data_IF_454925349749
#
_entry.id   IF_454925349749
#
_cell.length_a   1.000
_cell.length_b   1.000
_cell.length_c   1.000
_cell.angle_alpha   90.00
_cell.angle_beta   90.00
_cell.angle_gamma   90.00
#
_symmetry.space_group_name_H-M   'P 1'
#
loop_
_entity.id
_entity.type
_entity.pdbx_description
1 polymer ?
#
# COMPACT_ATOMS: atom_id res chain seq x y z
N UNK A 1 -6.10 -36.16 4.15
CA UNK A 1 -6.97 -35.52 5.17
C UNK A 1 -6.07 -35.22 6.45
N UNK A 2 -5.61 -36.20 7.15
CA UNK A 2 -4.18 -35.87 8.39
C UNK A 2 -2.64 -34.89 7.89
N UNK A 3 -2.61 -34.76 6.65
CA UNK A 3 -1.45 -34.24 6.39
C UNK A 3 -1.95 -32.52 5.97
N UNK A 4 -2.67 -32.38 5.87
CA UNK A 4 -2.74 -31.31 5.38
C UNK A 4 -3.43 -30.23 6.21
N UNK A 5 -4.02 -31.17 6.79
CA UNK A 5 -4.76 -30.37 8.77
C UNK A 5 -3.73 -30.07 9.26
N UNK A 6 -2.23 -31.02 9.54
CA UNK A 6 -1.03 -30.47 9.93
C UNK A 6 -0.44 -29.55 9.73
N UNK A 7 -0.75 -28.88 8.26
CA UNK A 7 0.14 -28.09 7.54
C UNK A 7 -0.96 -26.87 7.84
N UNK A 8 -1.95 -27.01 7.85
CA UNK A 8 -2.79 -25.29 8.05
C UNK A 8 -2.22 -25.14 10.05
N UNK A 9 -2.73 -26.26 10.76
CA UNK A 9 -2.34 -25.93 12.10
C UNK A 9 -0.83 -25.76 12.32
N UNK A 10 0.08 -25.81 11.93
CA UNK A 10 1.32 -25.14 11.59
C UNK A 10 1.36 -23.86 11.03
N UNK A 11 0.48 -23.63 10.23
CA UNK A 11 0.40 -22.12 9.77
C UNK A 11 -0.36 -21.32 10.72
N UNK A 12 -1.54 -21.88 11.16
CA UNK A 12 -1.95 -20.95 12.13
C UNK A 12 -1.05 -20.60 13.56
N UNK A 13 -0.62 -21.36 13.91
CA UNK A 13 0.34 -20.95 14.96
C UNK A 13 1.70 -20.03 14.67
N UNK A 14 2.34 -20.02 13.71
CA UNK A 14 2.97 -19.22 13.09
C UNK A 14 2.48 -17.95 12.52
N UNK A 15 1.23 -17.69 12.44
CA UNK A 15 0.35 -16.82 11.74
C UNK A 15 0.08 -15.46 13.00
N UNK A 16 0.00 -16.52 14.14
CA UNK A 16 -1.10 -16.33 15.58
C UNK A 16 -0.41 -15.11 16.06
N UNK A 17 1.06 -15.08 16.21
CA UNK A 17 1.63 -13.92 16.67
C UNK A 17 1.87 -12.58 15.62
N UNK A 18 1.61 -12.72 14.19
CA UNK A 18 1.27 -11.63 13.31
C UNK A 18 -0.15 -10.92 13.33
N UNK A 19 -1.05 -11.87 13.97
CA UNK A 19 -2.51 -11.74 13.01
C UNK A 19 -2.99 -11.02 14.89
N UNK A 20 -2.91 -12.16 15.72
CA UNK A 20 -3.56 -11.62 17.22
C UNK A 20 -2.69 -10.74 17.77
N UNK A 21 -1.72 -9.92 17.14
CA UNK A 21 -0.91 -8.78 18.26
C UNK A 21 -0.99 -7.30 17.33
N UNK A 22 -2.31 -6.43 18.57
CA UNK A 22 -1.78 -5.36 17.67
C UNK A 22 -0.51 -4.23 17.64
N UNK A 23 -0.68 -4.10 16.52
CA UNK A 23 0.91 -3.00 16.30
C UNK A 23 0.37 -1.75 16.38
N UNK A 24 0.74 -0.78 17.16
CA UNK A 24 0.53 0.40 17.53
C UNK A 24 1.89 1.20 16.85
N UNK A 25 1.44 1.82 15.49
CA UNK A 25 2.62 2.70 14.76
C UNK A 25 2.18 4.17 14.93
N UNK A 26 3.12 4.85 15.11
CA UNK A 26 3.37 6.28 15.75
C UNK A 26 4.29 7.10 14.79
N UNK A 27 3.79 7.97 14.52
CA UNK A 27 4.97 8.96 13.74
C UNK A 27 5.33 10.35 14.08
N UNK A 28 4.91 10.35 15.50
CA UNK A 28 5.04 11.37 16.17
C UNK A 28 6.10 12.25 15.87
N UNK A 29 7.46 11.99 15.56
CA UNK A 29 8.57 12.31 15.56
C UNK A 29 8.77 13.14 14.08
N UNK A 30 8.11 12.82 13.35
CA UNK A 30 8.51 12.44 12.12
C UNK A 30 7.05 13.68 11.74
N UNK A 31 6.00 13.89 11.97
CA UNK A 31 4.85 14.90 12.61
C UNK A 31 5.75 16.54 13.21
N UNK A 32 6.33 16.36 13.91
CA UNK A 32 7.51 17.43 15.15
C UNK A 32 8.70 17.63 13.88
N UNK A 33 9.21 16.69 13.31
CA UNK A 33 10.04 17.41 12.13
C UNK A 33 9.45 18.28 11.39
N UNK A 34 8.27 17.61 10.29
CA UNK A 34 7.88 18.66 9.39
C UNK A 34 7.06 19.49 9.69
N UNK A 35 6.67 19.99 11.11
CA UNK A 35 6.32 21.09 11.12
C UNK A 35 7.30 22.29 11.53
N UNK A 36 8.98 21.50 11.49
CA UNK A 36 10.03 23.08 12.11
C UNK A 36 10.57 23.31 10.74
N UNK A 37 9.92 22.43 9.59
CA UNK A 37 10.52 22.78 8.33
C UNK A 37 10.02 24.07 7.95
N UNK A 38 11.18 24.96 7.15
CA UNK A 38 10.70 26.23 6.81
C UNK A 38 9.41 25.61 5.75
N UNK A 39 8.63 27.08 5.18
CA UNK A 39 7.80 26.83 4.05
C UNK A 39 8.25 26.38 2.50
N UNK A 40 9.72 26.74 2.39
CA UNK A 40 10.09 26.49 0.98
C UNK A 40 10.15 24.90 1.11
N UNK A 41 10.92 24.75 2.17
CA UNK A 41 11.30 23.11 2.15
C UNK A 41 10.16 22.35 2.24
N UNK A 42 9.31 22.88 2.92
CA UNK A 42 7.92 21.75 2.80
C UNK A 42 6.95 22.16 1.61
N UNK A 43 7.11 22.63 0.74
CA UNK A 43 6.58 22.86 -0.62
C UNK A 43 7.87 21.57 -1.79
N UNK A 44 8.97 21.64 -1.46
CA UNK A 44 9.97 21.10 -2.09
C UNK A 44 9.99 19.55 -1.78
N UNK A 45 9.78 18.92 -0.49
CA UNK A 45 9.50 17.64 0.12
C UNK A 45 8.11 17.81 0.65
N UNK A 46 7.42 16.99 -0.19
CA UNK A 46 6.11 16.47 0.56
C UNK A 46 6.09 15.33 1.32
N UNK A 47 5.81 15.51 2.38
CA UNK A 47 6.03 14.63 3.90
C UNK A 47 5.40 14.99 4.79
N UNK A 48 3.77 15.61 4.07
CA UNK A 48 2.43 15.59 4.99
C UNK A 48 1.51 14.84 3.88
N UNK A 49 1.20 13.22 4.45
CA UNK A 49 0.46 12.68 3.57
C UNK A 49 -1.33 12.67 3.34
N UNK A 50 -1.38 13.29 4.72
CA UNK A 50 -2.42 13.97 5.27
C UNK A 50 -2.82 15.11 3.55
N UNK A 51 -2.38 16.03 2.85
CA UNK A 51 -2.21 16.53 1.50
C UNK A 51 -2.28 15.80 0.35
N UNK A 52 -2.38 14.14 0.65
CA UNK A 52 -2.37 13.44 -0.44
C UNK A 52 -3.84 13.10 -1.44
N UNK A 53 -4.09 12.89 -2.31
CA UNK A 53 -5.10 13.03 -3.01
C UNK A 53 -4.91 11.60 -3.82
N UNK A 54 -5.37 11.04 -2.59
CA UNK A 54 -5.11 8.98 -2.46
C UNK A 54 -5.96 8.62 -4.12
N UNK A 55 -7.01 9.19 -4.50
CA UNK A 55 -7.37 8.85 -5.78
C UNK A 55 -6.77 9.05 -7.04
N UNK A 56 -6.25 10.36 -7.09
CA UNK A 56 -5.52 10.65 -8.35
C UNK A 56 -3.33 9.77 -7.96
N UNK A 57 -3.52 9.71 -6.69
CA UNK A 57 -1.84 8.84 -6.11
C UNK A 57 -2.33 7.13 -6.69
N UNK A 58 -3.03 6.96 -6.38
CA UNK A 58 -3.86 5.24 -6.55
C UNK A 58 -3.50 4.93 -8.21
N UNK A 59 -4.42 5.93 -8.77
CA UNK A 59 -4.53 6.09 -10.17
C UNK A 59 -3.17 5.61 -10.86
N UNK A 60 -2.41 6.44 -10.57
CA UNK A 60 -1.06 6.85 -11.32
C UNK A 60 -0.31 5.43 -10.95
N UNK A 61 -0.30 5.25 -9.41
CA UNK A 61 0.25 4.04 -8.96
C UNK A 61 0.35 2.75 -9.68
N UNK A 62 -1.00 2.58 -9.58
CA UNK A 62 -2.03 1.03 -10.25
C UNK A 62 -1.57 0.92 -11.55
N UNK A 63 -1.46 2.46 -12.31
CA UNK A 63 -1.08 2.70 -13.92
C UNK A 63 -0.01 2.00 -13.81
N UNK A 64 1.00 2.81 -13.58
CA UNK A 64 3.07 2.35 -13.08
C UNK A 64 2.81 0.79 -13.16
N UNK A 65 2.27 0.15 -11.54
CA UNK A 65 2.46 -0.90 -11.80
C UNK A 65 2.08 -1.58 -13.31
N UNK A 66 1.12 -1.76 -13.80
CA UNK A 66 0.59 -2.26 -15.14
C UNK A 66 1.25 -2.18 -15.95
N UNK A 67 2.05 -0.87 -16.38
CA UNK A 67 2.61 -1.09 -17.77
C UNK A 67 4.56 -1.34 -17.34
N UNK A 68 4.76 -1.16 -16.08
CA UNK A 68 6.52 -1.34 -16.11
C UNK A 68 6.24 -2.79 -15.36
N UNK A 69 5.92 -3.04 -14.15
CA UNK A 69 5.58 -4.53 -13.52
C UNK A 69 4.78 -5.76 -14.61
N UNK A 70 4.21 -5.65 -14.86
CA UNK A 70 2.78 -6.19 -14.95
C UNK A 70 3.53 -6.38 -16.85
N UNK A 71 3.94 -5.58 -17.02
CA UNK A 71 4.09 -5.39 -18.85
C UNK A 71 2.96 -5.18 -19.98
N UNK A 72 1.72 -5.02 -18.82
CA UNK A 72 0.37 -4.92 -19.75
C UNK A 72 0.29 -3.49 -20.18
N UNK A 73 -0.02 -3.53 -21.12
CA UNK A 73 -0.35 -2.20 -21.96
C UNK A 73 -1.39 -1.39 -21.37
N UNK A 74 -1.84 0.50 -21.48
CA UNK A 74 -2.72 0.49 -21.18
C UNK A 74 -4.11 0.76 -22.31
N UNK A 75 -4.13 0.08 -23.62
CA UNK A 75 -4.80 -0.42 -25.09
C UNK A 75 -5.82 -1.51 -24.69
N UNK A 76 -5.43 -2.72 -23.52
CA UNK A 76 -5.90 -3.53 -22.78
C UNK A 76 -6.99 -3.57 -21.84
N UNK A 77 -6.52 -2.17 -21.43
CA UNK A 77 -7.83 -1.77 -20.99
C UNK A 77 -9.07 -1.53 -20.57
N UNK A 78 -9.27 -0.82 -21.77
CA UNK A 78 -10.93 -1.01 -22.29
C UNK A 78 -11.67 -2.45 -22.01
N UNK A 79 -10.98 -3.50 -22.71
CA UNK A 79 -11.21 -5.02 -22.77
C UNK A 79 -11.22 -5.61 -21.47
N UNK A 80 -10.37 -5.08 -20.35
CA UNK A 80 -10.68 -5.67 -18.99
C UNK A 80 -11.67 -4.51 -18.20
N UNK A 81 -11.99 -3.56 -18.38
CA UNK A 81 -13.06 -3.11 -17.72
C UNK A 81 -14.74 -3.81 -18.24
N UNK A 82 -14.42 -4.23 -19.42
CA UNK A 82 -15.61 -5.46 -20.18
C UNK A 82 -16.25 -6.69 -18.88
N UNK A 83 -15.22 -6.82 -18.68
CA UNK A 83 -14.96 -8.31 -17.84
C UNK A 83 -15.60 -7.93 -16.43
N UNK A 84 -15.39 -6.61 -15.42
CA UNK A 84 -15.88 -6.39 -14.57
C UNK A 84 -16.86 -5.35 -14.13
N UNK A 85 -17.75 -5.16 -15.56
CA UNK A 85 -19.24 -4.72 -15.63
C UNK A 85 -19.91 -5.83 -15.58
#
# INVERSE_FOLDING_TARGET
LLKGYKKIHKFMEVLDYFSNKQWSFGNSRLNSLVEKLDPRDKELYFCDIKKLVWDEYFKTYLSGIRVYLIKDPLETLPVARIKWR
#
